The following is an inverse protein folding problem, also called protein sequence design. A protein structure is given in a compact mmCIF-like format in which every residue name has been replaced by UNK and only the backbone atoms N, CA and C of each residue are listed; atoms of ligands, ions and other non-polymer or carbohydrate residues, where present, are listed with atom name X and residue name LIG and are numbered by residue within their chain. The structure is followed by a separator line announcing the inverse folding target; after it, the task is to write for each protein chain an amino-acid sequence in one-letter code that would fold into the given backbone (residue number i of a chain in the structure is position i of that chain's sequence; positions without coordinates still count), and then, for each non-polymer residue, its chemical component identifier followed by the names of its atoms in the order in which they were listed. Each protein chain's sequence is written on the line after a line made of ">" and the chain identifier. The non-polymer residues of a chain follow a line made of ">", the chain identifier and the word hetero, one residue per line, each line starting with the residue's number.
data_IF_559160609978
#
_entry.id   IF_559160609978
#
_cell.length_a   1.000
_cell.length_b   1.000
_cell.length_c   1.000
_cell.angle_alpha   90.00
_cell.angle_beta   90.00
_cell.angle_gamma   90.00
#
_symmetry.space_group_name_H-M   'P 1'
#
loop_
_entity.id
_entity.type
_entity.pdbx_description
1 polymer ?
#
# COMPACT_ATOMS: atom_id res chain seq x y z
N UNK A 1 -21.47 19.41 -17.01
CA UNK A 1 -21.06 18.54 -16.06
C UNK A 1 -19.60 18.89 -15.51
N UNK A 2 -19.79 19.07 -14.37
CA UNK A 2 -19.00 19.30 -13.46
C UNK A 2 -17.82 18.36 -13.38
N UNK A 3 -16.33 18.74 -13.72
CA UNK A 3 -15.35 18.02 -13.10
C UNK A 3 -15.58 17.20 -11.73
N UNK A 4 -15.13 16.25 -11.48
CA UNK A 4 -14.60 15.06 -10.28
C UNK A 4 -14.26 16.02 -9.87
N UNK A 5 -14.86 17.02 -8.66
CA UNK A 5 -13.77 17.02 -7.31
C UNK A 5 -12.82 16.60 -6.77
N UNK A 6 -11.51 17.27 -6.79
CA UNK A 6 -10.30 16.43 -5.87
C UNK A 6 -10.71 16.38 -4.68
N UNK A 7 -10.55 14.95 -3.83
CA UNK A 7 -10.94 15.18 -2.92
C UNK A 7 -9.34 14.99 -2.03
N UNK A 8 -9.10 15.80 -1.48
CA UNK A 8 -7.46 16.20 -0.87
C UNK A 8 -7.24 14.98 0.43
N UNK A 9 -8.30 14.67 0.98
CA UNK A 9 -7.85 12.97 1.47
C UNK A 9 -7.65 11.83 0.85
N UNK A 10 -8.14 11.36 -0.28
CA UNK A 10 -8.33 10.69 -1.05
C UNK A 10 -6.97 10.58 -1.57
N UNK A 11 -6.32 11.79 -2.08
CA UNK A 11 -4.99 11.73 -3.00
C UNK A 11 -3.74 11.99 -2.16
N UNK A 12 -4.04 12.21 -1.06
CA UNK A 12 -3.00 12.44 0.51
C UNK A 12 -2.63 10.87 0.59
N UNK A 13 -3.47 9.81 0.84
CA UNK A 13 -3.69 8.59 1.14
C UNK A 13 -3.00 7.51 0.01
N UNK A 14 -3.46 8.10 -1.47
CA UNK A 14 -2.78 7.82 -2.31
C UNK A 14 -1.29 7.68 -3.04
N UNK A 15 -0.66 9.48 -2.39
CA UNK A 15 0.00 9.53 -2.38
C UNK A 15 1.36 9.07 -1.21
N UNK A 16 0.77 8.27 0.14
CA UNK A 16 1.41 7.74 0.66
C UNK A 16 1.38 6.30 0.38
N UNK A 17 0.69 5.40 -0.32
CA UNK A 17 0.30 4.38 -0.92
C UNK A 17 2.13 3.88 -1.94
N UNK A 18 1.34 5.06 -2.86
CA UNK A 18 2.65 5.19 -4.12
C UNK A 18 4.27 5.00 -2.84
N UNK A 19 4.78 5.61 -2.01
CA UNK A 19 5.68 5.83 -1.03
C UNK A 19 6.05 4.45 -0.78
N UNK A 20 5.04 3.47 -0.19
CA UNK A 20 5.04 2.42 -0.29
C UNK A 20 5.47 1.53 -1.27
N UNK A 21 5.38 2.05 -2.55
CA UNK A 21 5.47 1.20 -3.57
C UNK A 21 7.54 1.62 -4.23
N UNK A 22 8.00 2.48 -3.70
CA UNK A 22 9.07 2.96 -4.08
C UNK A 22 9.94 1.95 -3.50
N UNK A 23 11.31 1.72 -4.27
CA UNK A 23 12.26 0.61 -3.50
C UNK A 23 12.85 1.23 -2.36
N UNK A 24 12.79 2.75 -2.92
CA UNK A 24 13.92 3.64 -1.61
C UNK A 24 13.71 3.52 -0.29
N UNK A 25 11.94 3.73 -0.48
CA UNK A 25 10.84 4.16 0.65
C UNK A 25 11.15 2.34 1.42
N UNK A 26 10.86 1.31 0.94
CA UNK A 26 10.75 -0.04 1.52
C UNK A 26 11.76 -0.43 1.93
N UNK A 27 13.13 -0.12 1.42
CA UNK A 27 14.36 -0.79 2.55
C UNK A 27 14.70 0.34 3.09
N UNK A 28 13.84 1.47 3.77
CA UNK A 28 13.72 2.04 4.49
C UNK A 28 13.63 1.75 5.96
N UNK A 29 13.37 0.71 7.06
CA UNK A 29 12.68 0.78 7.77
C UNK A 29 11.99 1.37 8.51
N UNK A 30 12.36 2.60 9.13
CA UNK A 30 11.65 3.41 9.46
C UNK A 30 10.84 4.80 8.94
N UNK A 31 10.79 4.30 7.53
CA UNK A 31 10.17 5.02 6.49
C UNK A 31 9.00 4.15 6.40
N UNK A 32 9.24 3.01 6.40
CA UNK A 32 8.27 1.99 6.37
C UNK A 32 7.32 1.89 7.70
N UNK A 33 7.72 1.99 8.74
CA UNK A 33 7.38 1.83 9.88
C UNK A 33 6.08 3.02 10.26
N UNK A 34 6.14 4.12 9.83
CA UNK A 34 5.84 5.39 9.96
C UNK A 34 4.78 5.42 9.21
N UNK A 35 4.74 4.69 8.24
CA UNK A 35 3.13 4.55 7.43
C UNK A 35 2.44 3.59 7.85
N UNK A 36 2.69 2.43 9.11
CA UNK A 36 1.95 1.42 9.17
C UNK A 36 1.42 1.71 10.40
N UNK A 37 -0.04 1.24 10.52
CA UNK A 37 -0.89 1.20 11.77
C UNK A 37 0.14 0.03 12.60
N UNK A 38 0.37 0.26 13.83
CA UNK A 38 1.07 -0.82 14.97
C UNK A 38 0.22 -2.10 14.82
N UNK A 39 -0.92 -2.33 14.35
CA UNK A 39 -1.41 -3.34 14.29
C UNK A 39 -1.58 -3.90 13.10
N UNK A 40 -1.18 -3.06 12.09
CA UNK A 40 -1.17 -4.03 10.69
C UNK A 40 -0.72 -4.98 10.29
N UNK A 41 -1.60 -5.63 9.26
CA UNK A 41 -1.32 -6.97 8.70
C UNK A 41 -1.65 -7.21 7.46
N UNK A 42 -1.17 -8.26 6.71
CA UNK A 42 -0.98 -8.39 5.29
C UNK A 42 -1.32 -9.61 4.63
N UNK A 43 -2.62 -9.64 4.27
CA UNK A 43 -2.12 -10.88 3.28
C UNK A 43 -1.79 -10.80 1.74
N UNK A 44 -0.31 -11.58 1.80
CA UNK A 44 0.26 -11.35 0.38
C UNK A 44 -0.48 -11.99 -0.86
N UNK A 45 0.08 -11.49 -1.77
CA UNK A 45 -0.43 -12.54 -3.46
C UNK A 45 -0.07 -13.77 -3.48
N UNK A 46 0.92 -14.27 -2.81
CA UNK A 46 1.28 -15.62 -2.31
C UNK A 46 0.42 -17.01 -1.43
N UNK A 47 -0.36 -16.35 -0.50
CA UNK A 47 -1.19 -16.38 0.25
C UNK A 47 -0.48 -16.99 1.74
N UNK A 48 0.75 -15.95 1.77
CA UNK A 48 1.74 -15.88 3.23
C UNK A 48 0.72 -14.25 4.32
N UNK A 49 0.54 -15.07 5.45
CA UNK A 49 0.09 -14.02 6.21
C UNK A 49 1.05 -12.88 6.90
N UNK A 50 1.65 -11.65 6.47
CA UNK A 50 2.71 -10.98 7.14
C UNK A 50 1.86 -10.11 8.33
N UNK A 51 2.41 -10.06 9.83
CA UNK A 51 2.98 -9.28 10.46
C UNK A 51 3.34 -7.95 10.75
N UNK A 52 3.29 -7.27 11.15
CA UNK A 52 3.77 -5.63 11.50
C UNK A 52 5.10 -6.02 11.29
N UNK A 53 5.82 -6.81 11.70
CA UNK A 53 7.37 -7.03 12.26
C UNK A 53 8.09 -7.53 11.58
N UNK A 54 7.58 -8.74 10.96
CA UNK A 54 7.62 -9.48 10.02
C UNK A 54 7.66 -9.12 8.57
N UNK A 55 6.57 -8.18 8.16
CA UNK A 55 6.64 -7.47 7.06
C UNK A 55 8.48 -6.10 6.69
N UNK A 56 8.29 -5.74 8.11
CA UNK A 56 9.52 -5.24 7.98
C UNK A 56 10.63 -5.07 7.64
N UNK A 57 10.89 -6.55 8.55
CA UNK A 57 12.02 -7.35 8.35
C UNK A 57 12.06 -8.08 7.18
N UNK A 58 11.04 -8.35 5.96
CA UNK A 58 11.17 -9.00 4.98
C UNK A 58 11.44 -7.70 3.85
N UNK A 59 11.16 -6.43 3.95
CA UNK A 59 11.14 -5.38 3.04
C UNK A 59 12.50 -5.34 2.88
N UNK A 60 13.52 -5.29 4.01
CA UNK A 60 14.54 -4.78 4.19
C UNK A 60 15.41 -5.56 3.55
N UNK A 61 15.46 -6.78 3.32
CA UNK A 61 16.14 -8.02 2.55
C UNK A 61 15.37 -8.17 1.20
N UNK A 62 14.60 -6.87 0.65
CA UNK A 62 14.12 -7.44 -0.17
C UNK A 62 15.04 -6.87 -1.86
N UNK A 63 14.80 -8.01 -2.67
CA UNK A 63 15.28 -7.39 -4.51
C UNK A 63 14.76 -6.42 -4.59
N UNK A 64 15.92 -6.44 -5.78
CA UNK A 64 15.69 -5.18 -6.96
C UNK A 64 14.41 -5.06 -8.04
N UNK A 65 13.71 -5.98 -7.22
CA UNK A 65 12.19 -5.56 -8.26
C UNK A 65 11.38 -3.81 -8.56
N UNK A 66 11.19 -4.27 -9.38
CA UNK A 66 10.33 -2.33 -9.84
C UNK A 66 8.68 -3.06 -9.46
N UNK A 67 7.76 -1.82 -9.06
CA UNK A 67 6.41 -1.89 -8.64
C UNK A 67 6.14 -0.83 -9.35
N UNK A 68 4.71 -0.99 -10.54
CA UNK A 68 4.26 -0.38 -10.92
C UNK A 68 2.55 -0.44 -10.89
N UNK A 69 1.86 0.70 -10.44
CA UNK A 69 0.86 0.27 -9.73
C UNK A 69 -0.24 1.90 -11.12
N UNK A 70 -1.26 1.33 -11.31
CA UNK A 70 -2.29 2.02 -11.61
C UNK A 70 -3.96 1.06 -11.32
N UNK A 71 -5.07 2.26 -11.78
CA UNK A 71 -6.46 1.93 -12.13
C UNK A 71 -6.53 2.33 -10.54
N UNK A 72 -5.71 3.59 -9.97
CA UNK A 72 -5.96 3.77 -7.92
C UNK A 72 -7.17 4.39 -8.21
N UNK A 73 -8.61 3.44 -7.31
CA UNK A 73 -9.45 3.89 -7.28
C UNK A 73 -10.01 4.12 -5.77
N UNK A 74 -10.18 4.90 -4.86
CA UNK A 74 -10.18 5.66 -3.19
C UNK A 74 -11.22 5.77 -3.18
N UNK A 75 -12.17 5.33 -1.91
CA UNK A 75 -13.11 5.36 -1.27
C UNK A 75 -13.02 5.58 0.33
N UNK A 76 -13.28 6.10 0.79
CA UNK A 76 -13.88 7.01 2.38
C UNK A 76 -15.07 6.41 3.11
N UNK A 77 -14.60 5.41 3.54
CA UNK A 77 -15.70 4.28 4.08
C UNK A 77 -16.54 5.06 5.14
N UNK A 78 -15.82 5.74 5.87
CA UNK A 78 -16.31 6.54 6.96
C UNK A 78 -14.81 7.52 7.37
N UNK A 79 -15.38 8.55 8.39
CA UNK A 79 -14.70 9.49 8.83
C UNK A 79 -13.41 8.85 9.58
N UNK A 80 -12.10 9.31 9.07
CA UNK A 80 -11.04 8.17 9.19
C UNK A 80 -10.59 6.99 8.44
N UNK A 81 -11.54 6.62 7.70
CA UNK A 81 -11.46 5.23 7.36
C UNK A 81 -11.69 5.39 5.74
N UNK A 82 -10.09 4.83 4.82
CA UNK A 82 -10.24 5.14 3.32
C UNK A 82 -9.75 3.91 2.66
N UNK A 83 -10.21 3.13 2.29
CA UNK A 83 -10.42 2.01 1.32
C UNK A 83 -9.50 2.51 0.14
N UNK A 84 -8.40 1.49 -0.71
CA UNK A 84 -7.97 2.27 -2.02
C UNK A 84 -7.80 0.91 -2.50
N UNK A 85 -8.02 0.73 -3.74
CA UNK A 85 -7.60 -0.49 -4.61
C UNK A 85 -7.12 0.04 -6.35
N UNK A 86 -6.05 -0.83 -6.70
CA UNK A 86 -5.09 -0.53 -7.56
C UNK A 86 -4.76 -1.79 -8.51
N UNK A 87 -4.01 -1.88 -9.14
CA UNK A 87 -3.57 -2.80 -9.96
C UNK A 87 -1.98 -2.62 -9.91
N UNK A 88 -1.43 -3.94 -9.80
CA UNK A 88 0.50 -3.92 -9.66
C UNK A 88 0.83 -4.88 -10.78
N UNK A 89 2.10 -4.75 -11.46
CA UNK A 89 2.98 -5.35 -12.07
C UNK A 89 4.52 -5.10 -11.38
N UNK A 90 4.86 -6.01 -10.80
CA UNK A 90 5.99 -6.57 -10.06
C UNK A 90 6.88 -6.99 -11.21
N UNK A 91 7.91 -6.13 -11.28
CA UNK A 91 9.21 -7.12 -12.15
C UNK A 91 10.29 -7.39 -12.14
N UNK A 92 10.84 -8.35 -11.74
CA UNK A 92 12.20 -8.84 -11.63
C UNK A 92 12.58 -9.49 -12.71
N UNK A 93 13.94 -8.92 -13.36
CA UNK A 93 14.50 -9.59 -14.10
C UNK A 93 13.37 -9.62 -15.69
N UNK A 94 13.11 -10.83 -16.19
CA UNK A 94 12.01 -11.01 -17.03
C UNK A 94 10.93 -11.68 -16.41
N UNK A 95 10.32 -11.23 -15.20
CA UNK A 95 9.83 -11.66 -14.25
C UNK A 95 8.97 -11.03 -14.41
N UNK A 96 7.51 -11.10 -14.35
CA UNK A 96 6.44 -10.09 -13.93
C UNK A 96 5.01 -11.06 -13.53
N UNK A 97 4.81 -10.55 -12.21
CA UNK A 97 3.40 -10.69 -10.83
C UNK A 97 2.83 -9.48 -11.20
N UNK A 98 1.50 -10.01 -11.66
CA UNK A 98 0.49 -9.26 -11.50
C UNK A 98 -0.51 -9.51 -10.63
N UNK A 99 -0.62 -8.00 -9.95
CA UNK A 99 -1.92 -8.46 -8.99
C UNK A 99 -2.60 -7.32 -8.82
N UNK A 100 -4.08 -7.63 -7.99
CA UNK A 100 -5.04 -6.82 -7.47
C UNK A 100 -4.57 -6.56 -5.84
N UNK A 101 -4.51 -5.24 -6.03
CA UNK A 101 -4.34 -4.96 -4.60
C UNK A 101 -5.36 -3.63 -3.74
N UNK A 102 -5.57 -4.14 -2.65
CA UNK A 102 -6.43 -3.60 -1.52
C UNK A 102 -5.30 -3.22 -0.43
N UNK A 103 -5.76 -2.14 0.38
CA UNK A 103 -5.44 -1.47 1.33
C UNK A 103 -6.23 -0.42 1.75
N UNK A 104 -6.31 -0.79 3.52
CA UNK A 104 -6.89 0.51 4.39
C UNK A 104 -6.38 1.02 5.05
N UNK A 105 -6.08 2.36 4.95
CA UNK A 105 -5.78 3.23 5.71
C UNK A 105 -6.79 4.34 6.68
N UNK A 106 -6.48 4.32 7.71
CA UNK A 106 -6.66 4.87 9.06
C UNK A 106 -6.16 5.75 9.24
N UNK A 107 -6.65 7.26 9.94
CA UNK A 107 -6.45 8.31 10.36
C UNK A 107 -6.11 7.88 11.99
N UNK A 108 -4.90 8.17 12.47
CA UNK A 108 -4.76 7.84 13.94
C UNK A 108 -5.63 9.07 15.10
N UNK A 109 -5.48 9.41 16.23
CA UNK A 109 -5.66 10.09 17.36
C UNK A 109 -4.84 11.67 16.98
N UNK A 110 -3.46 11.60 16.21
CA UNK A 110 -2.17 12.65 15.91
C UNK A 110 -2.33 13.25 14.65
N UNK A 111 -3.79 12.42 13.77
CA UNK A 111 -4.09 13.15 12.66
C UNK A 111 -3.21 12.23 11.34
N UNK A 112 -2.09 11.97 11.94
CA UNK A 112 -1.48 10.58 10.29
C UNK A 112 -2.26 9.71 10.47
N UNK A 113 -2.28 9.53 8.72
CA UNK A 113 -2.78 7.86 8.24
C UNK A 113 -1.82 7.24 8.04
N UNK A 114 -2.37 6.05 8.51
CA UNK A 114 -1.32 4.69 8.89
C UNK A 114 -2.23 3.56 8.02
N UNK A 115 -1.36 2.98 7.08
CA UNK A 115 -2.06 1.35 6.68
C UNK A 115 -2.06 0.52 7.84
N UNK A 116 -3.66 -0.15 7.37
CA UNK A 116 -4.15 -0.60 8.35
C UNK A 116 -4.06 -2.30 7.84
N UNK A 117 -4.67 -2.19 6.88
CA UNK A 117 -4.51 -3.92 6.14
C UNK A 117 -3.95 -3.71 5.09
N UNK A 118 -3.42 -4.44 4.31
CA UNK A 118 -3.02 -4.50 3.20
C UNK A 118 -3.43 -6.28 2.33
N UNK A 119 -4.00 -5.85 1.17
CA UNK A 119 -3.73 -7.59 0.59
C UNK A 119 -3.45 -7.28 -1.04
N UNK A 120 -3.20 -8.54 -1.59
CA UNK A 120 -2.51 -9.13 -2.71
C UNK A 120 -3.44 -10.25 -3.44
N UNK A 121 -3.68 -10.07 -5.06
CA UNK A 121 -4.69 -11.09 -5.28
C UNK A 121 -3.86 -10.99 -6.70
N UNK A 122 -3.60 -12.68 -6.90
CA UNK A 122 -3.00 -12.78 -8.72
C UNK A 122 -4.09 -12.60 -9.08
N UNK A 123 -3.53 -11.67 -10.60
CA UNK A 123 -4.07 -10.81 -11.72
C UNK A 123 -4.06 -11.21 -12.68
N UNK A 124 -4.75 -11.89 -13.59
CA UNK A 124 -4.86 -12.30 -14.94
C UNK A 124 -3.76 -11.30 -15.91
#
# INVERSE_FOLDING_TARGET
>A
MTAPETNPILEHVMALEQRLLDPVVRRDRKAVAELLDPDFYEFGRSGVVWLHDALLDALGEEDNATIVADGFQAHELADGVVLLTYHSVRTLLLTKQRALRSSVWVRGSDGQWRMRFHQGTPAA
#
